data_IF_127777957819
#
_entry.id   IF_127777957819
#
_cell.length_a   1.000
_cell.length_b   1.000
_cell.length_c   1.000
_cell.angle_alpha   90.00
_cell.angle_beta   90.00
_cell.angle_gamma   90.00
#
_symmetry.space_group_name_H-M   'P 1'
#
loop_
_entity.id
_entity.type
_entity.pdbx_description
1 polymer ?
#
# COMPACT_ATOMS: atom_id res chain seq x y z
N UNK A 1 16.74 -2.83 32.13
CA UNK A 1 16.64 -4.29 31.19
C UNK A 1 17.78 -3.71 29.96
N UNK A 2 18.52 -4.88 29.32
CA UNK A 2 19.25 -4.30 28.23
C UNK A 2 18.14 -3.93 26.98
N UNK A 3 19.01 -2.79 26.37
CA UNK A 3 18.59 -2.51 25.01
C UNK A 3 19.02 -3.39 24.04
N UNK A 4 18.62 -3.53 23.00
CA UNK A 4 18.61 -3.80 21.81
C UNK A 4 19.70 -2.89 20.85
N UNK A 5 21.06 -3.33 20.93
CA UNK A 5 22.06 -2.64 20.21
C UNK A 5 23.07 -3.22 19.76
N UNK A 6 24.07 -2.21 19.07
CA UNK A 6 24.94 -3.10 18.52
C UNK A 6 26.25 -3.59 19.34
N UNK A 7 26.11 -3.47 20.48
CA UNK A 7 26.98 -3.86 21.31
C UNK A 7 26.07 -5.08 21.79
N UNK A 8 25.41 -5.26 22.02
CA UNK A 8 24.27 -6.43 22.55
C UNK A 8 23.90 -7.62 21.53
N UNK A 9 23.94 -6.98 20.42
CA UNK A 9 23.91 -8.00 18.95
C UNK A 9 25.01 -7.34 17.96
N UNK A 10 25.79 -7.86 18.50
CA UNK A 10 26.68 -7.86 16.83
C UNK A 10 25.85 -7.93 15.86
N UNK A 11 26.49 -6.66 14.85
CA UNK A 11 25.84 -6.86 13.45
C UNK A 11 26.39 -8.03 12.35
N UNK A 12 25.68 -8.97 11.57
CA UNK A 12 26.18 -9.88 10.43
C UNK A 12 27.31 -8.93 9.51
N UNK A 13 26.81 -8.13 9.29
CA UNK A 13 27.40 -6.63 8.23
C UNK A 13 28.31 -6.50 9.48
N UNK A 14 29.73 -6.40 9.00
CA UNK A 14 30.78 -6.16 9.94
C UNK A 14 30.82 -4.40 9.87
N UNK A 15 31.76 -3.95 10.90
CA UNK A 15 31.96 -2.49 11.20
C UNK A 15 32.67 -2.26 9.79
N UNK A 16 32.17 -1.70 8.94
CA UNK A 16 32.77 -0.86 7.86
C UNK A 16 32.45 0.38 7.81
N UNK A 17 32.51 1.66 7.61
CA UNK A 17 32.44 2.99 7.88
C UNK A 17 31.11 3.10 7.49
N UNK A 18 30.09 3.96 7.66
CA UNK A 18 28.42 3.87 7.38
C UNK A 18 28.47 4.41 5.98
N UNK A 19 28.24 3.46 5.30
CA UNK A 19 28.17 4.26 3.84
C UNK A 19 26.49 4.32 3.63
N UNK A 20 25.67 5.44 3.26
CA UNK A 20 24.60 5.94 3.14
C UNK A 20 24.16 5.78 1.40
N UNK A 21 23.84 4.90 0.78
CA UNK A 21 23.40 4.82 -0.97
C UNK A 21 21.92 4.69 -0.94
N UNK A 22 21.26 5.26 -0.13
CA UNK A 22 20.07 5.15 0.16
C UNK A 22 18.92 6.22 0.86
N UNK A 23 18.45 7.11 0.73
CA UNK A 23 17.82 7.95 1.64
C UNK A 23 16.33 7.46 1.60
N UNK A 24 15.62 7.41 2.71
CA UNK A 24 14.83 7.06 2.45
C UNK A 24 13.74 7.65 3.78
N UNK A 25 12.25 8.34 2.80
CA UNK A 25 11.64 9.37 3.46
C UNK A 25 10.32 8.38 4.28
N UNK A 26 9.84 8.38 5.48
CA UNK A 26 8.70 7.70 6.35
C UNK A 26 8.97 6.52 6.58
N UNK A 27 10.03 6.44 7.47
CA UNK A 27 10.55 5.32 8.32
C UNK A 27 9.72 4.11 8.76
N UNK A 28 8.54 4.51 8.59
CA UNK A 28 7.59 3.81 9.08
C UNK A 28 7.11 2.02 9.44
N UNK A 29 5.99 1.54 9.72
CA UNK A 29 6.68 -0.06 10.26
C UNK A 29 6.53 -0.74 8.64
N UNK A 30 5.68 -0.10 7.82
CA UNK A 30 6.35 -0.71 6.35
C UNK A 30 7.19 -0.64 5.98
N UNK A 31 7.88 0.47 5.97
CA UNK A 31 9.10 0.51 5.07
C UNK A 31 10.05 -0.24 6.33
N UNK A 32 10.04 -0.61 7.66
CA UNK A 32 10.72 -1.23 8.25
C UNK A 32 10.72 -2.96 8.15
N UNK A 33 9.31 -2.99 7.93
CA UNK A 33 9.13 -4.66 7.60
C UNK A 33 9.42 -4.88 6.33
N UNK A 34 9.41 -4.30 5.49
CA UNK A 34 9.23 -4.29 4.01
C UNK A 34 10.76 -4.03 3.16
N UNK A 35 10.71 -2.62 2.44
CA UNK A 35 11.96 -2.38 2.38
C UNK A 35 13.31 -2.67 2.34
N UNK A 36 13.48 -1.81 3.85
CA UNK A 36 14.66 -2.15 5.11
C UNK A 36 14.91 -3.63 4.90
N UNK A 37 14.20 -4.81 4.59
CA UNK A 37 14.36 -6.10 4.42
C UNK A 37 15.24 -7.00 3.95
N UNK A 38 14.60 -5.90 2.75
CA UNK A 38 15.40 -6.47 1.54
C UNK A 38 16.58 -5.99 1.07
N UNK A 39 16.76 -4.62 1.41
CA UNK A 39 18.17 -3.91 1.39
C UNK A 39 19.36 -4.80 2.83
N UNK A 40 18.78 -4.99 4.08
CA UNK A 40 19.16 -5.80 4.82
C UNK A 40 19.94 -6.97 4.39
N UNK A 41 19.42 -7.84 3.21
CA UNK A 41 19.74 -8.74 2.77
C UNK A 41 21.24 -8.61 1.88
N UNK A 42 20.96 -7.56 1.37
CA UNK A 42 21.96 -7.37 0.63
C UNK A 42 23.45 -6.76 1.17
N UNK A 43 23.21 -5.92 2.21
CA UNK A 43 24.58 -5.66 2.79
C UNK A 43 25.50 -6.33 3.45
N UNK A 44 25.47 -7.53 3.76
CA UNK A 44 26.75 -8.75 3.73
C UNK A 44 27.53 -9.09 2.32
N UNK A 45 26.85 -8.76 1.37
CA UNK A 45 27.53 -8.53 -0.43
C UNK A 45 28.09 -6.98 -0.46
N UNK A 46 27.33 -6.20 -0.41
CA UNK A 46 27.37 -4.46 -0.51
C UNK A 46 27.47 -3.89 0.58
N UNK A 47 28.20 -3.38 1.40
CA UNK A 47 27.93 -2.44 2.29
C UNK A 47 27.50 -1.19 2.04
N UNK A 48 27.75 -0.46 0.56
CA UNK A 48 27.39 0.63 0.62
C UNK A 48 25.56 1.17 0.30
N UNK A 49 24.61 -0.04 0.06
CA UNK A 49 23.02 0.81 0.57
C UNK A 49 22.92 0.68 2.05
N UNK A 50 23.48 1.24 2.79
CA UNK A 50 22.82 1.20 4.20
C UNK A 50 21.79 2.56 3.95
N UNK A 51 20.60 2.84 4.53
CA UNK A 51 19.75 3.61 4.33
C UNK A 51 19.90 4.64 5.93
N UNK A 52 19.84 5.98 5.20
CA UNK A 52 19.34 7.42 5.97
C UNK A 52 17.88 7.05 6.23
N UNK A 53 17.38 7.04 7.04
CA UNK A 53 15.95 7.45 7.63
C UNK A 53 15.58 8.72 8.14
N UNK A 54 14.39 9.33 7.04
CA UNK A 54 14.07 10.63 7.54
C UNK A 54 13.21 10.96 7.69
N UNK A 55 12.55 10.86 8.76
CA UNK A 55 11.07 11.37 8.96
C UNK A 55 10.81 12.90 8.69
N UNK A 56 10.04 13.08 8.54
CA UNK A 56 9.81 14.95 8.09
C UNK A 56 8.98 15.57 9.07
N UNK A 57 7.94 14.84 9.76
CA UNK A 57 7.19 15.79 11.01
C UNK A 57 6.81 15.14 12.23
N UNK A 58 7.81 13.77 12.39
CA UNK A 58 7.82 13.00 13.69
C UNK A 58 8.84 12.67 14.39
N UNK A 59 9.61 12.76 15.49
CA UNK A 59 10.93 11.98 16.05
C UNK A 59 10.39 10.40 16.26
N UNK A 60 9.24 10.27 16.68
CA UNK A 60 9.54 8.82 18.05
C UNK A 60 10.00 7.22 16.89
N UNK A 61 9.84 7.48 15.77
CA UNK A 61 10.47 6.48 15.01
C UNK A 61 12.24 6.48 14.69
N UNK A 62 12.42 7.77 14.64
CA UNK A 62 13.53 8.17 14.39
C UNK A 62 14.89 7.64 15.82
N UNK A 63 13.64 8.35 16.73
CA UNK A 63 14.30 8.30 17.91
C UNK A 63 14.64 6.56 18.81
N UNK A 64 13.11 5.86 18.80
CA UNK A 64 13.87 4.38 18.84
C UNK A 64 14.58 3.87 17.98
N UNK A 65 14.72 4.10 16.67
CA UNK A 65 15.68 3.69 15.58
C UNK A 65 17.40 4.22 16.46
N UNK A 66 17.28 5.79 16.22
CA UNK A 66 19.24 5.71 16.89
C UNK A 66 19.11 5.43 18.25
N UNK A 67 18.29 5.17 19.61
CA UNK A 67 18.90 4.61 20.16
C UNK A 67 19.04 3.10 20.44
N UNK A 68 18.84 2.39 19.43
CA UNK A 68 19.25 1.22 19.13
C UNK A 68 20.23 1.25 17.91
N UNK A 69 21.43 2.00 17.94
CA UNK A 69 22.15 2.05 16.69
C UNK A 69 21.44 1.67 15.31
N UNK A 70 20.09 1.74 15.27
CA UNK A 70 19.34 0.97 13.61
C UNK A 70 18.75 -0.21 13.86
N UNK A 71 19.17 -0.79 14.63
CA UNK A 71 18.79 -2.49 15.22
C UNK A 71 17.25 -2.19 15.65
N UNK A 72 16.75 -3.29 14.83
CA UNK A 72 15.04 -4.07 15.08
C UNK A 72 14.61 -4.98 15.10
N UNK A 73 13.74 -5.60 15.98
CA UNK A 73 13.39 -6.70 15.22
C UNK A 73 12.17 -7.30 14.10
N UNK A 74 12.60 -7.76 12.84
CA UNK A 74 11.28 -8.23 12.24
C UNK A 74 10.67 -9.47 13.06
N UNK A 75 9.34 -9.45 13.20
CA UNK A 75 8.56 -10.63 13.74
C UNK A 75 7.82 -11.07 12.19
N UNK A 76 8.34 -12.26 12.06
CA UNK A 76 7.49 -12.79 10.64
C UNK A 76 6.56 -13.76 11.35
N UNK A 77 4.81 -13.40 10.93
CA UNK A 77 3.92 -14.19 11.87
C UNK A 77 2.81 -14.85 10.58
N UNK A 78 3.71 -16.12 10.79
CA UNK A 78 2.71 -17.45 10.40
C UNK A 78 2.65 -18.04 10.72
N UNK A 79 2.53 -19.18 10.30
CA UNK A 79 2.30 -21.07 11.09
C UNK A 79 3.57 -21.08 12.11
N UNK A 80 4.46 -20.85 11.02
CA UNK A 80 5.83 -21.19 11.69
C UNK A 80 6.54 -19.86 11.54
N UNK A 81 5.99 -18.87 13.11
CA UNK A 81 6.69 -17.67 13.11
C UNK A 81 8.22 -17.74 13.48
N UNK A 82 8.83 -16.76 13.08
CA UNK A 82 10.31 -16.30 12.89
C UNK A 82 11.14 -15.11 12.87
N UNK A 83 11.61 -14.40 14.40
CA UNK A 83 12.36 -13.10 14.49
C UNK A 83 13.75 -13.14 13.51
N UNK A 84 14.15 -12.02 13.15
CA UNK A 84 15.55 -11.54 12.85
C UNK A 84 15.51 -10.28 12.69
N UNK A 85 16.83 -9.82 13.02
CA UNK A 85 17.25 -8.06 13.87
C UNK A 85 17.47 -7.96 11.94
N UNK A 86 16.86 -6.86 12.25
CA UNK A 86 17.54 -5.51 11.02
C UNK A 86 18.10 -4.88 11.52
N UNK A 87 19.39 -4.57 10.29
CA UNK A 87 19.59 -3.59 10.64
C UNK A 87 20.42 -2.73 9.78
N UNK A 88 19.72 -2.28 8.45
CA UNK A 88 19.79 -1.87 7.16
C UNK A 88 20.30 -0.36 7.65
N UNK A 89 19.53 0.44 8.48
CA UNK A 89 19.64 2.14 9.00
C UNK A 89 21.50 2.05 9.35
N UNK A 90 21.79 3.20 8.73
CA UNK A 90 22.89 4.20 9.52
C UNK A 90 22.77 5.47 10.11
N UNK A 91 21.98 6.09 9.61
CA UNK A 91 21.53 7.52 9.93
C UNK A 91 19.89 7.65 10.16
N UNK A 92 19.50 8.83 11.29
CA UNK A 92 18.45 8.67 11.47
C UNK A 92 18.25 10.48 11.89
N UNK A 93 17.24 10.70 11.12
CA UNK A 93 17.37 12.33 10.86
C UNK A 93 15.77 12.70 10.60
N UNK A 94 15.55 13.65 11.77
CA UNK A 94 14.03 14.06 12.04
C UNK A 94 14.19 15.51 11.64
N UNK A 95 12.54 15.98 11.71
CA UNK A 95 12.69 17.21 10.92
C UNK A 95 13.24 18.60 11.23
N UNK A 96 14.41 18.81 12.77
CA UNK A 96 14.99 19.66 12.50
C UNK A 96 17.05 19.24 11.51
N UNK A 97 16.92 17.98 11.34
CA UNK A 97 18.04 18.03 10.00
C UNK A 97 17.94 18.21 8.95
N UNK A 98 17.13 19.25 8.84
CA UNK A 98 17.01 19.65 7.13
C UNK A 98 18.39 19.77 6.67
N UNK A 99 19.29 20.48 7.26
CA UNK A 99 20.66 20.58 6.84
C UNK A 99 21.55 19.31 6.05
N UNK A 100 21.31 17.82 7.05
CA UNK A 100 21.90 17.08 6.90
C UNK A 100 21.48 16.14 5.80
N UNK A 101 20.16 16.31 5.47
CA UNK A 101 19.31 15.72 4.42
C UNK A 101 19.46 16.24 3.21
N UNK A 102 19.31 17.65 3.10
CA UNK A 102 20.20 18.29 2.19
C UNK A 102 21.61 17.79 1.41
N UNK A 103 22.40 17.38 2.57
CA UNK A 103 23.79 17.11 1.96
C UNK A 103 24.11 15.39 1.42
N UNK A 104 22.69 14.48 2.17
CA UNK A 104 22.70 13.60 1.75
C UNK A 104 22.35 13.46 0.26
N UNK A 105 20.89 14.30 0.19
CA UNK A 105 20.56 14.48 -1.28
C UNK A 105 21.44 15.18 -2.39
N UNK A 106 22.30 15.80 -2.06
CA UNK A 106 23.36 16.48 -2.77
C UNK A 106 24.56 15.07 -3.14
N UNK A 107 24.67 14.59 -1.98
CA UNK A 107 25.94 13.62 -1.93
C UNK A 107 25.80 12.58 -3.32
N UNK A 108 26.31 12.49 -4.74
CA UNK A 108 26.61 11.86 -5.46
C UNK A 108 26.62 9.88 -5.45
N UNK A 109 27.11 9.63 -3.92
CA UNK A 109 26.87 8.30 -3.42
C UNK A 109 25.54 7.61 -3.20
N UNK A 110 24.49 9.00 -3.12
CA UNK A 110 23.11 8.38 -2.76
C UNK A 110 22.71 8.26 -3.52
N UNK A 111 22.13 7.01 -4.31
CA UNK A 111 21.74 6.80 -5.78
C UNK A 111 20.52 6.56 -5.94
N UNK A 112 19.75 6.34 -4.47
CA UNK A 112 18.53 6.04 -4.52
C UNK A 112 17.58 6.58 -3.54
N UNK A 113 16.59 6.93 -3.71
CA UNK A 113 15.96 7.99 -3.03
C UNK A 113 14.60 7.16 -2.60
N UNK A 114 13.62 6.43 -1.81
CA UNK A 114 12.78 6.06 -1.80
C UNK A 114 11.59 6.36 -1.04
N UNK A 115 11.02 6.48 -0.84
CA UNK A 115 9.69 6.76 0.28
C UNK A 115 8.36 5.86 0.64
N UNK A 116 8.20 6.10 1.84
CA UNK A 116 6.48 5.42 2.24
C UNK A 116 5.86 6.38 2.76
N UNK A 117 5.26 7.29 2.33
CA UNK A 117 4.32 8.53 2.63
C UNK A 117 2.95 8.54 2.91
N UNK A 118 2.43 7.38 2.55
CA UNK A 118 0.88 7.57 2.29
C UNK A 118 0.49 8.20 1.06
N UNK A 119 -0.57 8.00 0.27
CA UNK A 119 -1.41 8.56 -0.95
C UNK A 119 -1.12 10.10 -0.93
N UNK A 120 -1.27 10.64 0.47
CA UNK A 120 -1.22 12.04 0.89
C UNK A 120 -0.56 12.93 0.59
N UNK A 121 0.55 11.77 1.49
CA UNK A 121 2.12 12.53 1.87
C UNK A 121 2.57 13.33 -0.27
N UNK A 122 1.98 12.93 -1.37
CA UNK A 122 2.15 13.34 -2.88
C UNK A 122 1.33 14.65 -2.62
N UNK A 123 0.87 14.93 -2.11
CA UNK A 123 -0.34 16.38 -2.20
C UNK A 123 -0.98 16.21 -3.67
N UNK A 124 -1.43 14.87 -3.68
CA UNK A 124 -1.59 15.36 -5.29
C UNK A 124 -3.22 15.31 -5.09
N UNK A 125 -4.01 16.39 -6.33
CA UNK A 125 -5.20 16.73 -6.22
C UNK A 125 -6.46 15.57 -6.89
N UNK A 126 -7.58 15.69 -7.04
CA UNK A 126 -8.52 14.34 -6.91
C UNK A 126 -7.90 14.08 -8.52
N UNK A 127 -7.65 14.75 -9.55
CA UNK A 127 -7.21 13.89 -11.11
C UNK A 127 -5.86 13.29 -11.02
N UNK A 128 -5.13 13.67 -10.07
CA UNK A 128 -3.49 12.90 -9.58
C UNK A 128 -2.54 13.92 -10.34
N UNK A 129 -2.69 15.09 -10.45
CA UNK A 129 -1.96 16.48 -10.86
C UNK A 129 -1.46 16.69 -9.04
N UNK A 130 -0.21 17.51 -9.20
CA UNK A 130 -0.24 18.21 -7.86
C UNK A 130 -0.97 19.29 -7.91
N UNK A 131 -1.58 18.95 -6.46
CA UNK A 131 -2.44 20.61 -5.89
C UNK A 131 -1.13 21.72 -5.33
N UNK A 132 -1.59 22.16 -6.77
CA UNK A 132 -0.31 23.71 -5.69
C UNK A 132 -1.33 24.62 -5.00
N UNK A 133 -2.68 24.24 -4.60
CA UNK A 133 -3.23 25.03 -3.40
C UNK A 133 -2.76 23.89 -2.32
N UNK A 134 -2.04 23.05 -2.57
CA UNK A 134 -1.92 22.27 -0.99
C UNK A 134 -0.77 22.93 0.01
N UNK A 135 -1.44 22.95 0.98
CA UNK A 135 -0.42 23.95 1.97
C UNK A 135 0.68 23.81 2.27
N UNK A 136 1.94 22.30 1.98
CA UNK A 136 2.72 22.20 2.36
C UNK A 136 3.52 22.41 0.63
N UNK A 137 2.87 22.53 -0.35
CA UNK A 137 3.52 22.74 -1.35
C UNK A 137 3.76 24.72 -1.66
N UNK A 138 2.22 25.03 -1.17
CA UNK A 138 2.67 26.82 -1.44
C UNK A 138 3.35 27.37 0.01
N UNK A 139 4.10 26.60 0.84
CA UNK A 139 5.20 26.87 1.64
C UNK A 139 6.63 26.79 1.06
N UNK A 140 6.42 25.48 0.69
CA UNK A 140 7.87 25.18 -0.03
C UNK A 140 8.18 25.41 -1.09
N UNK A 141 7.27 26.18 -2.40
CA UNK A 141 7.33 26.78 -3.41
C UNK A 141 7.51 28.51 -2.77
N UNK A 142 7.22 28.98 -1.50
CA UNK A 142 7.54 30.22 -1.14
C UNK A 142 9.09 30.08 -1.04
N UNK A 143 9.89 29.20 -0.75
CA UNK A 143 10.99 29.06 -0.79
C UNK A 143 11.43 28.64 0.83
N UNK A 144 11.92 27.18 1.36
CA UNK A 144 12.40 27.31 2.53
C UNK A 144 13.59 25.78 2.79
N UNK A 145 14.58 26.41 3.59
CA UNK A 145 15.44 25.28 4.15
C UNK A 145 15.32 23.76 4.56
N UNK A 146 13.81 23.83 4.94
CA UNK A 146 13.02 22.52 5.45
C UNK A 146 12.17 22.25 4.85
N UNK A 147 11.61 21.71 3.65
CA UNK A 147 10.53 21.63 2.85
C UNK A 147 9.99 20.69 3.47
N UNK A 148 8.50 20.60 3.87
CA UNK A 148 7.67 20.02 4.74
C UNK A 148 7.17 18.81 3.62
N UNK A 149 6.74 18.88 2.35
CA UNK A 149 6.63 17.91 1.30
C UNK A 149 7.74 16.68 0.41
N UNK A 150 7.26 15.53 0.53
CA UNK A 150 8.53 15.05 -0.22
C UNK A 150 8.92 15.75 -1.65
N UNK A 151 7.97 16.05 -2.20
CA UNK A 151 8.25 16.77 -3.34
C UNK A 151 8.95 17.85 -3.56
N UNK A 152 8.80 18.97 -2.17
CA UNK A 152 9.90 19.67 -2.29
C UNK A 152 11.33 18.96 -1.77
N UNK A 153 11.26 17.80 -1.14
CA UNK A 153 12.84 17.50 -0.32
C UNK A 153 13.20 17.07 -1.65
N UNK A 154 12.54 16.35 -2.97
CA UNK A 154 13.37 15.90 -3.87
C UNK A 154 13.46 17.01 -4.98
N UNK A 155 12.92 17.97 -5.34
CA UNK A 155 13.24 19.01 -6.12
C UNK A 155 13.95 19.65 -5.36
N UNK A 156 14.50 20.27 -4.11
CA UNK A 156 15.65 20.62 -3.61
C UNK A 156 16.85 19.79 -3.91
N UNK A 157 16.94 18.39 -3.26
CA UNK A 157 18.22 17.61 -4.26
C UNK A 157 18.05 16.91 -5.26
N UNK A 158 17.69 17.23 -6.34
CA UNK A 158 17.60 17.42 -7.63
C UNK A 158 18.26 18.51 -8.03
N UNK A 159 18.04 19.60 -7.66
CA UNK A 159 18.17 20.91 -8.02
C UNK A 159 20.02 21.28 -7.41
N UNK A 160 20.24 20.82 -6.60
CA UNK A 160 21.88 20.59 -5.84
C UNK A 160 22.48 20.00 -6.72
N UNK A 161 22.12 18.35 -7.05
CA UNK A 161 22.94 17.72 -8.13
C UNK A 161 23.07 18.52 -9.77
N UNK A 162 21.79 19.05 -9.96
CA UNK A 162 22.31 19.63 -11.05
C UNK A 162 22.79 20.86 -11.27
N UNK A 163 23.06 21.87 -10.67
CA UNK A 163 24.03 22.96 -10.01
C UNK A 163 25.38 22.35 -9.79
N UNK A 164 25.90 21.18 -9.50
CA UNK A 164 27.12 20.84 -9.03
C UNK A 164 27.02 19.55 -10.24
N UNK A 165 26.63 19.83 -11.72
CA UNK A 165 27.09 19.08 -12.52
C UNK A 165 26.98 17.46 -12.34
N UNK A 166 26.33 17.06 -11.18
CA UNK A 166 26.23 15.94 -10.63
C UNK A 166 24.94 14.98 -11.27
N UNK A 167 24.74 13.58 -11.43
CA UNK A 167 23.93 12.84 -12.08
C UNK A 167 23.13 12.87 -10.85
N UNK A 168 21.31 12.42 -11.47
CA UNK A 168 20.39 12.43 -10.64
C UNK A 168 20.02 11.29 -9.89
N UNK A 169 20.13 11.24 -8.79
CA UNK A 169 19.20 10.01 -7.80
C UNK A 169 18.40 9.61 -8.56
N UNK A 170 18.05 7.72 -8.67
CA UNK A 170 16.55 7.76 -8.68
C UNK A 170 15.16 7.72 -7.16
N UNK A 171 14.55 8.52 -7.64
CA UNK A 171 13.40 8.90 -6.45
C UNK A 171 12.24 7.33 -7.53
N UNK A 172 11.89 6.98 -5.81
CA UNK A 172 11.45 5.31 -6.04
C UNK A 172 10.29 6.16 -5.08
N UNK A 173 8.64 5.80 -5.27
CA UNK A 173 8.02 5.53 -4.60
C UNK A 173 7.56 4.60 -4.24
N UNK A 174 7.07 3.99 -2.81
CA UNK A 174 6.99 2.40 -2.16
C UNK A 174 5.51 2.71 -1.94
N UNK A 175 4.30 3.74 -2.15
CA UNK A 175 3.02 3.72 -1.56
C UNK A 175 2.44 3.04 -2.46
N UNK A 176 1.22 2.36 -1.97
CA UNK A 176 -0.11 1.90 -2.58
C UNK A 176 -1.33 2.94 -3.56
N UNK A 177 -0.01 3.45 -4.28
CA UNK A 177 -0.52 4.60 -4.82
C UNK A 177 -0.48 4.39 -6.60
N UNK A 178 -1.82 3.83 -7.17
CA UNK A 178 -1.68 3.68 -8.86
C UNK A 178 -1.00 4.31 -9.42
N UNK A 179 -0.19 4.26 -10.54
CA UNK A 179 1.34 4.71 -10.86
C UNK A 179 2.28 5.55 -10.92
N UNK A 180 2.58 5.35 -9.41
CA UNK A 180 3.28 5.98 -8.45
C UNK A 180 4.36 6.41 -8.57
N UNK A 181 5.14 5.97 -9.63
CA UNK A 181 6.43 6.45 -10.23
C UNK A 181 6.11 8.16 -11.48
N UNK A 182 5.00 7.57 -12.06
CA UNK A 182 4.96 8.06 -13.33
C UNK A 182 3.84 9.70 -12.96
N UNK A 183 2.75 10.07 -11.44
CA UNK A 183 2.52 10.40 -10.88
C UNK A 183 3.36 11.86 -10.12
N UNK A 184 4.40 10.81 -9.27
CA UNK A 184 5.61 11.29 -8.75
C UNK A 184 6.53 12.22 -9.73
N UNK A 185 7.17 11.58 -10.76
CA UNK A 185 7.63 12.30 -11.65
C UNK A 185 7.03 13.35 -12.22
N UNK A 186 5.69 13.06 -12.68
CA UNK A 186 4.81 14.91 -12.98
C UNK A 186 4.54 15.72 -12.17
N UNK A 187 4.43 15.23 -10.40
CA UNK A 187 4.60 16.13 -9.56
C UNK A 187 6.10 17.10 -9.34
N UNK A 188 7.01 16.61 -9.39
CA UNK A 188 8.37 16.57 -9.54
C UNK A 188 8.72 17.50 -10.99
N UNK A 189 8.50 17.94 -12.07
CA UNK A 189 8.35 18.28 -13.19
C UNK A 189 7.42 19.67 -12.78
N UNK A 190 6.17 19.54 -12.61
CA UNK A 190 5.08 20.60 -12.29
C UNK A 190 5.91 22.06 -11.05
N UNK A 191 6.62 20.69 -9.96
CA UNK A 191 6.93 21.79 -8.65
C UNK A 191 7.98 22.69 -9.25
N UNK A 192 8.74 21.87 -9.58
CA UNK A 192 10.27 22.51 -10.34
C UNK A 192 9.92 23.32 -11.56
N UNK A 193 9.05 23.83 -12.02
CA UNK A 193 8.19 24.26 -13.28
C UNK A 193 8.11 25.60 -12.44
N UNK A 194 7.39 26.00 -11.99
CA UNK A 194 7.11 27.19 -10.79
C UNK A 194 8.05 28.06 -10.39
N UNK A 195 9.54 27.53 -10.18
CA UNK A 195 10.57 27.46 -9.41
C UNK A 195 11.66 28.42 -10.67
N UNK A 196 11.99 27.20 -11.72
CA UNK A 196 13.23 27.11 -12.42
C UNK A 196 12.56 26.57 -13.52
N UNK A 197 11.87 26.77 -14.93
CA UNK A 197 11.70 25.77 -15.69
C UNK A 197 13.28 24.98 -16.90
N UNK A 198 14.30 25.72 -16.27
CA UNK A 198 16.06 25.41 -16.97
C UNK A 198 16.17 23.33 -15.55
N UNK A 199 15.25 23.78 -14.54
CA UNK A 199 15.36 22.58 -13.63
C UNK A 199 13.93 21.46 -14.09
N UNK A 200 12.87 22.11 -13.85
CA UNK A 200 12.12 21.47 -14.94
C UNK A 200 12.22 20.23 -15.76
N UNK A 201 12.71 21.08 -17.00
CA UNK A 201 13.87 20.46 -18.38
C UNK A 201 14.34 19.42 -18.19
N UNK A 202 15.21 19.48 -16.84
CA UNK A 202 15.93 18.58 -16.49
C UNK A 202 15.61 17.23 -16.08
N UNK A 203 14.76 17.90 -14.69
CA UNK A 203 14.01 16.46 -14.44
C UNK A 203 13.54 15.52 -15.18
N UNK A 204 12.59 16.24 -16.07
CA UNK A 204 11.84 15.90 -17.18
C UNK A 204 12.86 14.74 -17.85
N UNK A 205 13.71 15.32 -18.57
CA UNK A 205 14.57 15.22 -19.30
C UNK A 205 15.64 13.50 -19.06
N UNK A 206 16.22 13.85 -17.76
CA UNK A 206 16.90 13.52 -17.02
C UNK A 206 16.60 12.05 -16.08
N UNK A 207 15.64 12.65 -15.18
CA UNK A 207 15.28 12.25 -13.86
C UNK A 207 14.19 11.02 -14.41
N UNK A 208 15.19 9.64 -14.29
CA UNK A 208 13.68 8.17 -13.85
C UNK A 208 13.30 8.11 -12.79
N UNK A 209 12.03 7.79 -12.83
CA UNK A 209 11.05 7.37 -11.36
C UNK A 209 10.25 6.04 -11.63
N UNK A 210 10.76 4.96 -11.32
CA UNK A 210 10.36 3.96 -11.76
C UNK A 210 8.86 3.63 -10.97
N UNK A 211 8.16 3.22 -11.44
CA UNK A 211 6.57 2.74 -10.92
C UNK A 211 7.01 2.04 -10.07
N UNK A 212 6.45 1.41 -8.92
CA UNK A 212 6.26 0.36 -7.68
C UNK A 212 5.24 -0.29 -7.33
N UNK A 213 4.93 -1.46 -7.46
CA UNK A 213 4.40 -2.24 -6.34
C UNK A 213 4.73 -3.18 -5.27
N UNK A 214 4.32 -2.63 -3.77
CA UNK A 214 4.42 -3.29 -2.72
C UNK A 214 3.31 -4.01 -2.55
N UNK A 215 3.41 -5.49 -1.52
CA UNK A 215 2.46 -5.85 -0.87
C UNK A 215 3.26 -7.12 -0.15
N UNK A 216 2.71 -6.62 1.30
CA UNK A 216 2.50 -6.99 2.56
C UNK A 216 1.76 -7.20 3.56
N UNK A 217 0.80 -7.66 4.43
CA UNK A 217 0.15 -7.31 5.52
C UNK A 217 1.30 -6.92 6.88
N UNK A 218 1.13 -6.06 7.08
CA UNK A 218 1.80 -5.59 7.88
C UNK A 218 0.84 -4.40 9.31
N UNK A 219 0.72 -5.17 10.29
CA UNK A 219 0.14 -4.95 11.37
C UNK A 219 0.79 -3.79 12.11
N UNK A 220 0.05 -2.84 13.00
CA UNK A 220 0.54 -2.12 13.65
C UNK A 220 1.28 -2.94 14.66
N UNK A 221 2.57 -2.21 15.10
CA UNK A 221 2.88 -2.85 16.69
C UNK A 221 2.27 -2.10 17.95
N UNK A 222 2.23 -3.12 18.24
CA UNK A 222 1.28 -3.34 19.74
C UNK A 222 2.36 -3.55 21.03
N UNK A 223 1.61 -3.23 22.25
CA UNK A 223 2.67 -3.76 23.72
C UNK A 223 2.54 -5.42 23.20
N UNK A 224 1.53 -6.11 22.91
CA UNK A 224 1.87 -7.76 22.54
C UNK A 224 3.00 -7.77 21.64
N UNK A 225 3.53 -7.32 20.94
CA UNK A 225 4.53 -7.38 19.88
C UNK A 225 5.54 -7.56 20.88
N UNK A 226 6.02 -5.92 21.61
CA UNK A 226 6.83 -5.76 22.01
C UNK A 226 7.09 -7.03 23.18
N UNK A 227 6.49 -7.39 23.89
CA UNK A 227 6.58 -8.19 25.25
C UNK A 227 6.58 -9.85 24.28
N UNK A 228 6.80 -10.27 23.49
CA UNK A 228 6.62 -11.46 22.31
C UNK A 228 8.61 -11.35 21.87
N UNK A 229 8.83 -10.28 21.40
CA UNK A 229 10.16 -9.75 21.38
C UNK A 229 10.94 -10.17 22.55
N UNK A 230 10.82 -9.32 23.29
CA UNK A 230 11.59 -9.24 24.52
C UNK A 230 11.57 -10.91 25.08
N UNK A 231 10.71 -11.53 25.36
CA UNK A 231 10.80 -12.93 25.97
C UNK A 231 11.45 -13.81 24.79
N UNK A 232 11.65 -13.50 23.70
CA UNK A 232 12.53 -14.33 22.99
C UNK A 232 13.63 -13.89 22.42
N UNK A 233 13.81 -12.36 22.49
CA UNK A 233 15.41 -12.33 22.17
C UNK A 233 16.57 -11.69 23.56
N UNK A 234 15.27 -11.58 24.61
CA UNK A 234 15.78 -11.09 25.89
C UNK A 234 16.32 -9.81 26.17
N UNK A 235 16.28 -8.81 24.97
CA UNK A 235 16.13 -7.35 25.05
C UNK A 235 14.92 -6.44 24.73
N UNK A 236 15.11 -5.72 24.86
CA UNK A 236 13.53 -4.85 24.89
C UNK A 236 14.11 -4.15 23.28
N UNK A 237 13.05 -3.76 22.85
CA UNK A 237 13.07 -3.35 21.63
C UNK A 237 11.85 -2.23 21.12
N UNK A 238 11.99 -0.99 20.95
CA UNK A 238 11.37 0.12 20.70
C UNK A 238 10.70 0.17 19.43
N UNK A 239 11.79 -0.28 18.41
CA UNK A 239 11.46 -0.36 17.04
C UNK A 239 10.81 -1.41 16.31
N UNK A 240 10.82 -2.68 17.06
CA UNK A 240 10.48 -3.58 16.53
C UNK A 240 8.94 -3.56 16.03
N UNK A 241 9.09 -4.45 14.59
CA UNK A 241 7.78 -4.31 13.74
C UNK A 241 7.24 -5.67 13.01
N UNK A 242 6.26 -5.61 12.62
CA UNK A 242 5.31 -7.62 12.41
C UNK A 242 5.23 -7.68 10.83
N UNK A 243 5.16 -8.62 10.31
CA UNK A 243 4.58 -8.65 8.87
C UNK A 243 4.24 -9.99 9.10
N UNK A 244 3.07 -10.94 7.60
CA UNK A 244 3.21 -11.35 6.92
C UNK A 244 4.67 -12.40 6.92
N UNK A 245 4.53 -14.04 6.32
CA UNK A 245 5.82 -14.13 5.70
C UNK A 245 6.01 -13.83 4.08
N UNK A 246 4.94 -13.59 3.00
CA UNK A 246 5.09 -13.07 1.82
C UNK A 246 5.05 -11.66 2.12
N UNK A 247 6.02 -11.58 1.55
CA UNK A 247 6.46 -9.65 0.71
C UNK A 247 6.97 -9.64 -0.84
N UNK A 248 6.09 -8.80 -1.31
CA UNK A 248 6.22 -8.67 -2.48
C UNK A 248 6.91 -7.09 -3.14
N UNK A 249 8.28 -6.97 -3.66
CA UNK A 249 7.99 -5.73 -4.22
C UNK A 249 8.68 -5.74 -6.08
N UNK A 250 7.46 -5.10 -6.43
CA UNK A 250 7.70 -5.22 -8.28
C UNK A 250 8.06 -3.67 -8.29
N UNK A 251 9.15 -3.86 -8.95
CA UNK A 251 9.87 -2.53 -10.08
C UNK A 251 10.11 -2.32 -10.93
N UNK A 252 9.54 -0.90 -11.64
CA UNK A 252 9.75 -0.79 -13.13
C UNK A 252 10.80 -0.98 -13.40
N UNK A 253 11.30 -1.60 -15.01
CA UNK A 253 12.79 -1.65 -15.61
C UNK A 253 12.38 -0.16 -16.14
N UNK A 254 13.33 0.38 -15.82
CA UNK A 254 14.00 1.71 -16.51
C UNK A 254 14.64 1.90 -17.40
N UNK A 255 15.36 0.62 -17.98
CA UNK A 255 16.30 0.21 -18.65
C UNK A 255 17.90 0.93 -18.62
N UNK A 256 18.27 1.31 -16.75
CA UNK A 256 19.78 1.54 -16.20
C UNK A 256 19.43 0.85 -14.70
N UNK A 257 20.98 0.42 -14.28
CA UNK A 257 21.21 0.15 -13.07
C UNK A 257 20.18 0.94 -12.10
N UNK A 258 19.10 0.87 -11.10
CA UNK A 258 18.45 0.91 -9.94
C UNK A 258 20.04 1.56 -8.78
N UNK A 259 20.92 0.84 -8.48
CA UNK A 259 22.24 0.94 -7.96
C UNK A 259 21.59 -0.10 -6.65
N UNK A 260 21.53 -0.68 -5.71
CA UNK A 260 21.56 -1.81 -5.36
C UNK A 260 21.11 -3.09 -6.66
N UNK A 261 21.22 -4.42 -6.12
CA UNK A 261 20.59 -5.30 -6.62
C UNK A 261 19.44 -6.28 -6.15
N UNK A 262 18.78 -5.19 -6.42
CA UNK A 262 17.37 -5.48 -5.71
C UNK A 262 16.41 -7.01 -6.50
N UNK A 263 16.88 -7.18 -7.49
CA UNK A 263 16.41 -8.45 -8.45
C UNK A 263 17.05 -9.50 -7.34
N UNK A 264 18.14 -9.90 -7.04
CA UNK A 264 18.91 -11.07 -6.34
C UNK A 264 18.76 -10.53 -4.37
N UNK A 265 18.04 -9.53 -4.05
CA UNK A 265 17.13 -9.58 -3.14
C UNK A 265 15.58 -10.09 -2.97
N UNK A 266 15.34 -10.55 -4.57
CA UNK A 266 14.06 -11.04 -4.40
C UNK A 266 13.59 -10.08 -4.73
N UNK A 267 13.25 -8.98 -5.27
CA UNK A 267 12.35 -7.78 -5.97
C UNK A 267 12.37 -8.29 -7.31
N UNK A 268 10.89 -8.04 -7.91
CA UNK A 268 10.77 -8.77 -9.40
C UNK A 268 10.74 -7.35 -10.08
N UNK A 269 11.57 -7.33 -10.94
CA UNK A 269 11.92 -6.11 -11.59
C UNK A 269 11.37 -6.49 -13.75
N UNK A 270 10.07 -5.54 -13.50
CA UNK A 270 9.28 -5.79 -14.88
C UNK A 270 9.25 -4.91 -15.92
N UNK A 271 8.43 -5.01 -17.17
CA UNK A 271 7.90 -3.39 -17.89
C UNK A 271 6.90 -3.45 -17.70
N UNK A 272 6.07 -3.76 -16.56
CA UNK A 272 4.55 -4.00 -16.94
C UNK A 272 4.18 -4.13 -14.81
N UNK A 273 4.57 -3.39 -13.74
CA UNK A 273 4.17 -2.96 -13.00
C UNK A 273 2.40 -2.96 -12.78
N UNK A 274 1.87 -1.98 -13.98
CA UNK A 274 0.63 -1.78 -13.68
C UNK A 274 -0.51 -3.11 -14.15
N UNK A 275 -0.05 -4.14 -14.93
CA UNK A 275 -0.32 -5.80 -14.51
C UNK A 275 -0.47 -6.10 -12.95
N UNK A 276 0.51 -6.14 -12.03
CA UNK A 276 0.46 -6.68 -10.97
C UNK A 276 0.06 -5.74 -10.49
N UNK A 277 -0.35 -4.25 -10.21
CA UNK A 277 -1.12 -3.56 -8.98
C UNK A 277 -2.47 -3.94 -9.58
N UNK A 278 -2.79 -4.25 -10.89
CA UNK A 278 -4.07 -4.23 -11.21
C UNK A 278 -4.75 -5.82 -10.46
N UNK A 279 -3.72 -7.36 -10.44
CA UNK A 279 -4.34 -8.24 -10.16
C UNK A 279 -4.26 -8.30 -8.60
N UNK A 280 -3.15 -7.67 -7.88
CA UNK A 280 -3.00 -6.70 -5.98
C UNK A 280 -4.52 -6.66 -5.66
N UNK A 281 -4.67 -5.64 -6.52
CA UNK A 281 -6.24 -4.60 -6.80
C UNK A 281 -6.98 -5.55 -7.06
N UNK A 282 -7.27 -6.37 -7.74
CA UNK A 282 -8.42 -7.13 -7.83
C UNK A 282 -8.71 -8.50 -7.13
N UNK A 283 -7.51 -9.17 -7.17
CA UNK A 283 -7.54 -10.07 -5.97
C UNK A 283 -7.75 -10.52 -4.94
N UNK A 284 -6.53 -9.86 -4.71
CA UNK A 284 -6.17 -9.21 -3.08
C UNK A 284 -7.52 -8.54 -2.03
N UNK A 285 -6.83 -6.93 -2.68
CA UNK A 285 -8.25 -5.91 -2.32
C UNK A 285 -9.69 -6.08 -2.51
N UNK A 286 -9.96 -7.35 -3.73
CA UNK A 286 -11.20 -7.28 -4.05
C UNK A 286 -12.07 -8.19 -3.28
N UNK A 287 -11.22 -9.56 -3.04
CA UNK A 287 -11.84 -10.57 -2.04
C UNK A 287 -11.44 -10.04 -0.45
N UNK A 288 -10.66 -9.01 -0.22
CA UNK A 288 -10.38 -8.73 0.88
C UNK A 288 -12.04 -7.78 1.53
N UNK A 289 -12.15 -7.03 0.68
CA UNK A 289 -13.83 -6.62 0.54
C UNK A 289 -15.19 -7.20 0.37
N UNK A 290 -14.99 -8.25 -0.18
CA UNK A 290 -15.92 -9.46 -0.28
C UNK A 290 -16.00 -9.90 0.78
N UNK A 291 -14.66 -10.29 1.66
CA UNK A 291 -15.03 -11.21 3.03
C UNK A 291 -15.11 -10.19 3.64
N UNK A 292 -15.28 -9.05 4.00
CA UNK A 292 -15.31 -7.86 5.06
C UNK A 292 -16.57 -7.90 5.09
N UNK A 293 -17.52 -7.65 4.04
CA UNK A 293 -19.39 -7.54 3.99
C UNK A 293 -19.68 -8.56 3.64
N UNK A 294 -19.45 -9.54 3.47
CA UNK A 294 -20.18 -11.30 3.64
C UNK A 294 -19.37 -11.75 4.90
N UNK A 295 -18.63 -11.70 5.37
CA UNK A 295 -18.06 -12.15 6.64
C UNK A 295 -19.40 -11.23 7.73
N UNK A 296 -18.98 -9.50 8.19
CA UNK A 296 -19.28 -9.32 8.98
C UNK A 296 -20.92 -9.62 9.21
N UNK A 297 -21.61 -9.87 7.87
CA UNK A 297 -23.23 -10.24 7.45
C UNK A 297 -23.41 -11.97 7.83
N UNK A 298 -22.32 -12.53 8.16
CA UNK A 298 -22.40 -13.80 8.68
C UNK A 298 -21.79 -13.54 9.96
N UNK A 299 -21.45 -12.62 10.93
CA UNK A 299 -20.98 -12.67 12.14
C UNK A 299 -19.81 -13.32 12.26
N UNK A 300 -19.14 -13.24 11.17
CA UNK A 300 -17.46 -13.30 11.24
C UNK A 300 -16.74 -11.83 11.89
N UNK A 301 -15.93 -11.78 12.21
CA UNK A 301 -15.06 -10.64 13.15
C UNK A 301 -13.69 -9.94 12.34
N UNK A 302 -12.65 -11.37 11.85
CA UNK A 302 -11.55 -11.68 11.20
C UNK A 302 -12.20 -12.26 9.92
N UNK A 303 -10.85 -11.92 9.11
CA UNK A 303 -10.80 -12.47 7.59
C UNK A 303 -10.34 -14.18 8.08
N UNK A 304 -9.50 -14.35 9.02
CA UNK A 304 -9.18 -15.80 9.03
C UNK A 304 -10.47 -16.49 9.55
N UNK A 305 -11.33 -15.76 10.72
CA UNK A 305 -12.55 -16.54 10.96
C UNK A 305 -13.82 -16.38 9.78
N UNK A 306 -13.56 -15.67 8.97
CA UNK A 306 -14.58 -15.71 7.48
C UNK A 306 -14.14 -16.80 7.01
N UNK A 307 -12.72 -17.13 6.85
CA UNK A 307 -12.42 -18.18 5.62
C UNK A 307 -12.77 -19.71 6.18
N UNK A 308 -12.99 -19.86 7.04
CA UNK A 308 -12.92 -20.83 8.13
C UNK A 308 -14.41 -21.17 7.64
N UNK A 309 -15.57 -20.38 7.43
CA UNK A 309 -16.44 -20.96 6.39
C UNK A 309 -16.57 -20.93 4.97
N UNK A 310 -16.72 -22.68 5.41
CA UNK A 310 -16.00 -23.24 3.49
C UNK A 310 -16.68 -22.41 2.29
N UNK A 311 -18.71 -22.32 2.55
CA UNK A 311 -19.01 -21.64 1.78
C UNK A 311 -18.94 -20.40 1.26
N UNK A 312 -18.25 -19.85 2.08
CA UNK A 312 -17.41 -17.99 1.82
C UNK A 312 -16.15 -18.54 1.07
N UNK A 313 -15.75 -18.99 2.07
CA UNK A 313 -14.07 -19.44 1.34
C UNK A 313 -14.21 -19.98 -0.26
N UNK A 314 -15.54 -21.06 -1.00
CA UNK A 314 -15.57 -21.25 -1.69
C UNK A 314 -15.97 -20.12 -3.12
N UNK A 315 -16.61 -19.54 -2.34
CA UNK A 315 -17.18 -18.17 -3.32
C UNK A 315 -16.24 -17.14 -3.49
N UNK A 316 -15.36 -16.90 -2.35
CA UNK A 316 -14.25 -15.93 -2.83
C UNK A 316 -13.08 -16.72 -3.95
N UNK A 317 -12.83 -18.15 -3.94
CA UNK A 317 -11.89 -18.88 -4.83
C UNK A 317 -12.86 -18.45 -6.01
N UNK A 318 -14.17 -18.76 -6.26
CA UNK A 318 -14.75 -19.08 -7.19
C UNK A 318 -15.05 -17.54 -7.93
N UNK A 319 -15.11 -16.16 -7.38
CA UNK A 319 -14.92 -15.38 -7.87
C UNK A 319 -13.50 -14.78 -8.42
N UNK A 320 -12.45 -15.15 -7.88
CA UNK A 320 -11.36 -15.01 -8.19
C UNK A 320 -11.27 -15.82 -9.68
N UNK A 321 -11.21 -17.23 -9.65
CA UNK A 321 -11.11 -17.63 -11.08
C UNK A 321 -11.97 -17.54 -12.39
N UNK A 322 -13.58 -17.31 -11.92
CA UNK A 322 -14.33 -17.39 -12.57
C UNK A 322 -14.66 -15.44 -13.08
N UNK A 323 -14.66 -14.84 -12.44
CA UNK A 323 -15.12 -13.55 -12.84
C UNK A 323 -13.80 -12.29 -13.31
N UNK A 324 -12.79 -12.59 -12.20
CA UNK A 324 -11.27 -11.41 -11.90
C UNK A 324 -10.64 -12.34 -12.69
N UNK A 325 -9.84 -13.42 -12.55
CA UNK A 325 -8.74 -13.69 -13.63
C UNK A 325 -8.56 -13.72 -15.39
N UNK A 326 -10.06 -14.13 -15.86
CA UNK A 326 -10.35 -13.91 -17.07
C UNK A 326 -10.29 -12.72 -17.64
N UNK A 327 -10.64 -11.50 -16.93
CA UNK A 327 -10.39 -9.68 -16.87
C UNK A 327 -8.73 -9.29 -16.57
N UNK A 328 -8.38 -10.13 -16.24
CA UNK A 328 -7.11 -9.38 -15.91
C UNK A 328 -5.42 -9.53 -16.77
N UNK A 329 -4.96 -8.93 -17.10
CA UNK A 329 -3.96 -8.91 -18.69
C UNK A 329 -3.30 -9.96 -18.14
N UNK A 330 -2.68 -10.36 -19.00
CA UNK A 330 -1.38 -11.74 -19.33
C UNK A 330 0.25 -10.44 -19.03
N UNK A 331 0.37 -11.32 -17.71
CA UNK A 331 1.65 -10.19 -17.75
C UNK A 331 2.33 -11.31 -17.20
N UNK A 332 3.95 -11.01 -17.72
CA UNK A 332 5.30 -12.01 -17.90
C UNK A 332 5.93 -12.42 -16.45
N UNK A 333 5.88 -13.28 -15.96
CA UNK A 333 6.23 -13.43 -14.82
C UNK A 333 5.31 -13.18 -13.58
N UNK A 334 4.06 -13.23 -13.94
CA UNK A 334 3.04 -13.27 -13.08
C UNK A 334 2.34 -14.72 -13.42
N UNK A 335 2.26 -15.54 -12.39
CA UNK A 335 1.16 -16.78 -12.49
C UNK A 335 0.00 -16.28 -11.55
N UNK A 336 -1.09 -16.13 -11.98
CA UNK A 336 -1.99 -15.62 -11.59
C UNK A 336 -2.65 -16.66 -10.68
N UNK A 337 -2.85 -18.46 -11.08
CA UNK A 337 -3.27 -19.33 -9.90
C UNK A 337 -2.76 -19.44 -8.90
N UNK A 338 -1.06 -19.14 -9.28
CA UNK A 338 -0.32 -19.30 -8.25
C UNK A 338 -0.36 -18.36 -7.07
N UNK A 339 -0.66 -16.89 -7.36
CA UNK A 339 -0.42 -15.47 -6.91
C UNK A 339 -2.15 -16.04 -6.10
N UNK A 340 -3.51 -16.49 -6.50
CA UNK A 340 -4.74 -16.59 -6.01
C UNK A 340 -4.49 -17.40 -4.93
N UNK A 341 -3.80 -18.51 -5.15
CA UNK A 341 -3.39 -19.72 -4.08
C UNK A 341 -2.53 -19.47 -2.94
N UNK A 342 -1.16 -18.36 -3.22
CA UNK A 342 -0.96 -17.52 -2.11
C UNK A 342 -1.81 -16.42 -1.27
N UNK A 343 -2.75 -16.09 -1.75
CA UNK A 343 -3.93 -14.65 -1.48
C UNK A 343 -4.58 -15.94 -1.02
N UNK A 344 -5.57 -16.73 -0.80
CA UNK A 344 -6.18 -17.82 0.03
C UNK A 344 -5.53 -18.07 1.35
N UNK A 345 -4.55 -18.69 0.84
CA UNK A 345 -3.81 -19.13 2.21
C UNK A 345 -3.30 -17.94 3.35
N UNK A 346 -2.78 -17.01 2.48
CA UNK A 346 -2.49 -15.61 3.23
C UNK A 346 -3.86 -15.17 4.12
N UNK A 347 -5.60 -15.43 4.04
CA UNK A 347 -6.51 -15.09 4.49
C UNK A 347 -6.61 -16.39 5.11
N UNK A 348 -6.24 -17.43 5.55
CA UNK A 348 -6.49 -18.09 6.63
C UNK A 348 -5.71 -18.17 7.79
N UNK A 349 -4.62 -17.50 7.64
CA UNK A 349 -3.56 -17.02 8.40
C UNK A 349 -4.01 -16.56 10.07
N UNK A 350 -4.36 -17.52 11.10
CA UNK A 350 -5.22 -16.85 12.17
C UNK A 350 -4.55 -15.85 13.48
N UNK A 351 -2.67 -15.81 12.74
CA UNK A 351 -1.71 -15.52 13.71
C UNK A 351 -1.84 -13.57 13.16
N UNK A 352 -2.40 -13.31 11.98
CA UNK A 352 -2.18 -12.01 11.96
C UNK A 352 -3.83 -11.80 12.01
N UNK A 353 -4.28 -10.80 12.88
CA UNK A 353 -5.60 -10.34 13.06
C UNK A 353 -6.25 -9.33 11.93
N UNK A 354 -6.64 -9.44 11.24
CA UNK A 354 -7.16 -8.40 10.09
C UNK A 354 -8.83 -8.39 10.21
N UNK A 355 -9.08 -7.04 11.01
CA UNK A 355 -10.60 -7.03 11.32
C UNK A 355 -11.47 -6.20 10.51
N UNK A 356 -12.59 -7.87 10.50
CA UNK A 356 -13.39 -7.09 8.98
C UNK A 356 -13.84 -5.64 8.79
N UNK A 357 -14.03 -5.33 10.20
CA UNK A 357 -14.70 -3.87 10.33
C UNK A 357 -14.14 -3.03 9.80
N UNK A 358 -12.77 -2.74 10.17
CA UNK A 358 -11.77 -1.76 9.41
C UNK A 358 -11.50 -1.85 7.59
N UNK A 359 -11.51 -3.55 7.38
CA UNK A 359 -11.15 -3.40 5.80
C UNK A 359 -12.92 -3.40 5.24
N UNK A 360 -13.90 -3.04 5.69
CA UNK A 360 -14.91 -2.59 5.01
C UNK A 360 -15.22 -1.46 5.14
N UNK A 361 -14.16 -0.48 5.47
CA UNK A 361 -14.34 1.22 5.71
C UNK A 361 -14.10 1.74 3.93
N UNK A 362 -14.71 2.72 3.50
CA UNK A 362 -14.57 3.44 2.17
C UNK A 362 -14.99 2.88 1.43
N UNK A 363 -16.03 2.57 1.54
CA UNK A 363 -16.46 1.61 0.51
C UNK A 363 -16.84 2.04 -1.03
N UNK A 364 -17.25 3.66 -0.61
CA UNK A 364 -17.73 3.80 -1.82
C UNK A 364 -16.54 4.48 -2.55
N UNK A 365 -15.34 4.50 -2.10
CA UNK A 365 -13.97 4.83 -3.05
C UNK A 365 -13.45 3.62 -2.75
N UNK A 366 -13.44 2.44 -2.74
CA UNK A 366 -12.73 1.13 -2.85
C UNK A 366 -13.27 0.22 -3.45
N UNK A 367 -14.18 -0.14 -4.00
CA UNK A 367 -15.40 -0.69 -4.54
C UNK A 367 -15.52 -0.38 -5.91
N UNK A 368 -15.14 1.06 -6.72
CA UNK A 368 -15.11 0.98 -7.98
C UNK A 368 -14.10 0.18 -8.37
N UNK A 369 -12.69 0.24 -8.09
CA UNK A 369 -11.64 -0.01 -8.77
C UNK A 369 -11.26 -1.62 -7.90
N UNK A 370 -11.64 -2.11 -7.17
CA UNK A 370 -11.72 -3.49 -6.82
C UNK A 370 -12.50 -4.16 -7.14
N UNK A 371 -13.90 -4.37 -7.40
CA UNK A 371 -14.85 -4.88 -8.19
C UNK A 371 -15.54 -4.41 -9.56
N UNK A 372 -15.86 -3.18 -9.62
CA UNK A 372 -16.41 -2.54 -10.30
C UNK A 372 -15.91 -2.75 -11.57
N UNK A 373 -14.35 -2.30 -11.86
CA UNK A 373 -13.32 -2.47 -13.01
C UNK A 373 -13.77 -4.08 -13.32
N UNK A 374 -13.75 -4.86 -12.48
CA UNK A 374 -13.98 -6.25 -13.16
C UNK A 374 -15.71 -6.60 -13.65
N UNK A 375 -16.36 -6.26 -13.41
CA UNK A 375 -17.99 -5.75 -13.13
C UNK A 375 -18.15 -5.42 -14.77
N UNK A 376 -16.95 -4.73 -15.06
CA UNK A 376 -17.40 -3.30 -16.24
C UNK A 376 -17.07 -4.31 -17.41
N UNK A 377 -15.61 -5.15 -17.41
CA UNK A 377 -14.52 -5.46 -17.77
C UNK A 377 -15.70 -7.25 -18.25
N UNK A 378 -16.15 -7.69 -17.36
CA UNK A 378 -16.87 -8.78 -18.07
C UNK A 378 -18.10 -9.06 -19.03
N UNK A 379 -18.73 -7.74 -18.37
CA UNK A 379 -19.93 -6.98 -19.00
C UNK A 379 -20.00 -6.41 -20.62
N UNK A 380 -18.52 -5.57 -20.96
CA UNK A 380 -17.96 -5.74 -22.21
C UNK A 380 -17.48 -6.92 -22.93
N UNK A 381 -17.20 -8.08 -22.52
CA UNK A 381 -16.84 -8.93 -22.62
C UNK A 381 -18.17 -9.87 -23.07
N UNK A 382 -19.41 -9.68 -22.88
CA UNK A 382 -20.32 -10.56 -22.98
C UNK A 382 -21.11 -11.58 -21.80
N UNK A 383 -19.64 -11.16 -21.05
CA UNK A 383 -20.66 -12.27 -19.84
C UNK A 383 -21.35 -11.40 -18.34
N UNK A 384 -21.77 -12.30 -17.63
CA UNK A 384 -22.17 -12.04 -16.48
C UNK A 384 -21.51 -12.43 -15.24
N UNK A 385 -20.36 -11.61 -14.50
CA UNK A 385 -19.77 -11.72 -13.49
C UNK A 385 -21.06 -11.90 -12.17
N UNK A 386 -21.17 -13.49 -11.70
CA UNK A 386 -22.58 -13.50 -10.83
C UNK A 386 -21.36 -13.23 -9.24
N UNK A 387 -20.35 -13.77 -9.39
CA UNK A 387 -20.07 -13.85 -7.84
C UNK A 387 -19.39 -12.12 -7.53
N UNK A 388 -19.04 -11.05 -8.23
CA UNK A 388 -18.67 -9.81 -8.04
C UNK A 388 -20.13 -9.40 -7.85
N UNK A 389 -21.02 -9.49 -8.95
CA UNK A 389 -22.55 -9.40 -8.41
C UNK A 389 -22.84 -9.33 -7.26
N UNK A 390 -22.66 -10.53 -6.59
CA UNK A 390 -23.31 -11.27 -5.26
C UNK A 390 -21.82 -10.06 -4.06
N UNK A 391 -21.02 -9.89 -4.14
CA UNK A 391 -20.15 -9.36 -3.57
C UNK A 391 -20.76 -7.89 -3.31
N UNK A 392 -20.87 -7.54 -4.63
CA UNK A 392 -21.47 -5.84 -3.98
C UNK A 392 -22.73 -6.07 -3.46
N UNK A 393 -23.60 -7.03 -3.39
CA UNK A 393 -24.71 -7.15 -3.19
C UNK A 393 -24.47 -7.02 -1.67
N UNK A 394 -23.85 -7.88 -1.21
CA UNK A 394 -23.11 -7.87 0.24
C UNK A 394 -23.04 -6.94 0.63
N UNK A 395 -22.41 -6.19 0.28
CA UNK A 395 -22.21 -4.36 0.33
C UNK A 395 -23.36 -3.53 0.62
N UNK A 396 -24.45 -3.85 -0.53
CA UNK A 396 -25.42 -3.04 0.37
C UNK A 396 -26.26 -3.62 1.14
N UNK A 397 -26.81 -4.73 1.15
CA UNK A 397 -27.30 -5.00 2.48
C UNK A 397 -26.37 -4.86 3.75
N UNK A 398 -24.84 -5.17 3.98
CA UNK A 398 -24.24 -4.31 4.94
C UNK A 398 -24.14 -2.78 5.23
N UNK A 399 -24.69 -1.95 3.99
CA UNK A 399 -24.86 -0.32 3.97
C UNK A 399 -26.73 -0.71 5.19
N UNK A 400 -27.38 -1.12 4.53
CA UNK A 400 -28.78 -1.07 5.01
C UNK A 400 -28.85 -1.59 6.36
N UNK A 401 -28.19 -2.85 6.94
CA UNK A 401 -27.70 -3.44 7.84
C UNK A 401 -27.29 -2.47 8.90
N UNK A 402 -26.21 -1.24 8.98
CA UNK A 402 -25.29 -0.15 9.51
C UNK A 402 -26.61 0.85 10.03
N UNK A 403 -27.60 1.44 8.69
CA UNK A 403 -28.18 1.99 8.49
C UNK A 403 -29.48 1.64 9.71
N UNK A 404 -30.13 0.50 9.46
CA UNK A 404 -30.64 -0.01 10.55
C UNK A 404 -30.25 0.06 11.91
N UNK A 405 -29.59 -0.24 12.15
CA UNK A 405 -28.79 0.00 13.44
C UNK A 405 -28.45 1.38 13.92
N UNK A 406 -28.41 2.00 13.21
CA UNK A 406 -28.45 3.50 13.73
C UNK A 406 -26.43 3.68 13.91
N UNK A 407 -25.89 2.26 13.43
CA UNK A 407 -24.08 2.20 13.20
C UNK A 407 -23.70 3.41 12.54
N UNK A 408 -22.63 4.16 12.52
CA UNK A 408 -22.04 5.08 11.68
C UNK A 408 -21.62 4.10 10.36
N UNK A 409 -21.64 4.65 9.13
CA UNK A 409 -20.83 3.83 8.04
C UNK A 409 -19.66 5.38 7.86
N UNK A 410 -18.14 4.04 8.25
CA UNK A 410 -17.26 5.05 7.47
C UNK A 410 -17.05 5.25 6.92
N UNK A 411 -16.99 6.45 6.21
CA UNK A 411 -16.80 6.33 4.28
C UNK A 411 -17.01 7.97 4.31
N UNK A 412 -15.80 8.23 3.38
CA UNK A 412 -16.43 9.92 3.03
C UNK A 412 -17.49 10.50 2.68
N UNK A 413 -18.27 9.66 2.03
CA UNK A 413 -19.42 9.26 1.43
C UNK A 413 -20.81 9.34 2.88
N UNK A 414 -20.47 8.96 3.86
CA UNK A 414 -21.02 7.91 4.94
C UNK A 414 -22.44 8.38 5.44
N UNK A 415 -22.61 9.68 5.12
CA UNK A 415 -23.76 10.33 5.73
C UNK A 415 -24.61 10.01 4.65
N UNK A 416 -24.41 10.35 3.60
CA UNK A 416 -25.05 10.18 2.34
C UNK A 416 -25.81 8.32 1.79
N UNK A 417 -24.51 7.86 2.18
CA UNK A 417 -24.70 6.04 1.78
C UNK A 417 -25.54 5.64 3.04
N UNK A 418 -25.64 6.19 4.80
CA UNK A 418 -26.69 6.03 5.15
C UNK A 418 -27.95 6.46 5.22
N UNK A 419 -27.90 7.60 4.50
CA UNK A 419 -29.61 8.31 4.14
C UNK A 419 -30.11 7.49 2.82
N UNK A 420 -29.39 6.78 1.74
CA UNK A 420 -29.73 5.81 0.51
C UNK A 420 -30.01 4.56 1.37
N UNK A 421 -29.75 4.35 2.63
CA UNK A 421 -29.71 3.09 2.95
C UNK A 421 -30.70 2.87 3.83
N UNK A 422 -31.25 4.10 4.77
CA UNK A 422 -32.27 4.13 5.25
C UNK A 422 -33.79 3.99 4.53
N UNK A 423 -33.45 4.57 3.08
CA UNK A 423 -35.13 4.65 2.38
C UNK A 423 -35.20 3.74 1.55
N UNK A 424 -36.05 2.56 1.61
CA UNK A 424 -36.18 1.76 0.84
C UNK A 424 -35.75 0.24 1.17
N UNK A 425 -36.10 -0.83 0.03
CA UNK A 425 -35.45 -2.02 0.44
C UNK A 425 -34.11 -2.10 -0.91
N UNK A 426 -33.82 -3.10 -0.54
CA UNK A 426 -32.38 -3.40 -1.14
C UNK A 426 -32.18 -2.90 -2.93
N UNK A 427 -33.43 -3.17 -3.40
CA UNK A 427 -33.33 -2.79 -4.69
C UNK A 427 -33.57 -1.44 -5.46
N UNK A 428 -34.35 -0.60 -4.27
CA UNK A 428 -34.49 1.08 -4.22
C UNK A 428 -33.10 1.34 -4.05
N UNK A 429 -32.08 1.23 -2.87
CA UNK A 429 -30.48 0.92 -2.43
C UNK A 429 -29.67 1.20 -3.61
N UNK A 430 -29.99 -0.08 -4.37
CA UNK A 430 -28.84 -0.30 -5.40
C UNK A 430 -29.54 0.86 -6.32
N UNK A 431 -30.59 1.22 -7.01
CA UNK A 431 -31.40 1.80 -7.83
C UNK A 431 -30.29 3.70 -7.81
N UNK A 432 -30.26 3.60 -6.57
CA UNK A 432 -30.08 5.18 -5.88
C UNK A 432 -28.42 5.21 -5.88
N UNK A 433 -27.87 3.76 -5.11
CA UNK A 433 -26.27 4.40 -5.26
C UNK A 433 -25.85 4.17 -7.08
N UNK A 434 -26.43 2.76 -8.27
CA UNK A 434 -25.91 3.36 -9.38
C UNK A 434 -26.54 4.93 -10.24
N UNK A 435 -27.06 5.36 -9.88
CA UNK A 435 -27.56 6.91 -10.04
C UNK A 435 -26.67 7.98 -9.84
N UNK A 436 -26.30 7.45 -8.40
CA UNK A 436 -25.25 8.72 -7.78
C UNK A 436 -23.87 7.99 -8.11
N UNK A 437 -23.47 6.79 -8.68
CA UNK A 437 -22.31 6.51 -8.68
C UNK A 437 -21.49 6.18 -8.03
N UNK A 438 -21.71 6.17 -6.42
CA UNK A 438 -21.81 5.62 -5.30
C UNK A 438 -21.32 3.90 -5.07
N UNK A 439 -19.73 4.26 -5.44
CA UNK A 439 -19.57 2.42 -5.06
C UNK A 439 -19.09 1.83 -6.08
N UNK A 440 -20.93 1.83 -6.94
CA UNK A 440 -21.25 1.50 -8.28
C UNK A 440 -20.20 2.10 -9.21
N UNK A 441 -19.76 1.57 -10.56
CA UNK A 441 -19.43 2.41 -11.52
C UNK A 441 -20.76 3.01 -12.29
N UNK A 442 -20.64 4.43 -12.62
CA UNK A 442 -22.02 4.61 -12.67
C UNK A 442 -22.00 4.16 -14.70
N UNK A 443 -21.34 3.50 -15.33
CA UNK A 443 -21.86 3.32 -16.08
C UNK A 443 -22.44 1.67 -16.32
N UNK A 444 -22.39 1.23 -14.80
CA UNK A 444 -23.63 0.34 -14.74
C UNK A 444 -25.05 0.87 -15.14
N UNK A 445 -25.77 1.53 -14.75
CA UNK A 445 -26.74 2.66 -15.34
C UNK A 445 -27.29 2.43 -16.50
N UNK A 446 -26.16 2.48 -17.33
CA UNK A 446 -26.87 1.94 -18.82
C UNK A 446 -27.15 0.23 -19.40
N UNK A 447 -27.06 -0.44 -17.98
CA UNK A 447 -26.86 -2.04 -18.03
C UNK A 447 -28.36 -2.29 -17.47
N UNK A 448 -29.40 -2.82 -17.64
CA UNK A 448 -30.72 -2.60 -17.06
C UNK A 448 -30.35 -4.36 -16.45
N UNK A 449 -29.96 -5.34 -17.13
CA UNK A 449 -29.90 -6.52 -16.59
C UNK A 449 -28.75 -6.36 -15.56
N UNK A 450 -27.93 -6.20 -15.63
CA UNK A 450 -26.81 -6.19 -14.59
C UNK A 450 -27.10 -4.86 -13.67
N UNK A 451 -28.02 -3.82 -13.53
CA UNK A 451 -29.36 -3.42 -12.59
C UNK A 451 -30.00 -4.64 -11.35
N UNK A 452 -30.58 -5.48 -12.69
CA UNK A 452 -32.06 -6.42 -12.07
C UNK A 452 -31.18 -7.25 -11.14
N UNK A 453 -29.76 -7.41 -11.76
CA UNK A 453 -28.66 -8.80 -11.01
C UNK A 453 -28.29 -8.85 -9.77
N UNK A 454 -27.56 -7.15 -9.31
CA UNK A 454 -27.44 -6.41 -8.40
C UNK A 454 -28.60 -6.37 -7.43
N UNK A 455 -29.81 -5.55 -7.22
CA UNK A 455 -31.04 -5.81 -6.84
C UNK A 455 -31.06 -7.36 -6.39
N UNK A 456 -31.19 -8.12 -7.24
CA UNK A 456 -31.56 -9.50 -6.67
C UNK A 456 -30.43 -10.01 -5.40
N UNK A 457 -29.46 -10.33 -5.79
CA UNK A 457 -28.14 -10.47 -4.99
C UNK A 457 -28.12 -9.36 -4.00
N UNK A 458 -28.50 -8.02 -3.75
CA UNK A 458 -28.07 -7.47 -2.59
C UNK A 458 -30.01 -7.65 -1.32
N UNK A 459 -30.65 -7.76 -2.33
CA UNK A 459 -32.07 -8.65 -1.49
C UNK A 459 -31.39 -10.05 -0.74
N UNK A 460 -31.35 -11.26 -2.08
CA UNK A 460 -30.70 -12.62 -1.40
C UNK A 460 -29.52 -12.21 -0.10
N UNK A 461 -28.81 -11.37 -0.38
CA UNK A 461 -27.85 -11.03 0.94
C UNK A 461 -28.24 -10.19 1.94
N UNK A 462 -29.06 -9.09 2.21
CA UNK A 462 -30.08 -8.45 3.12
C UNK A 462 -31.22 -10.12 3.81
N UNK A 463 -31.72 -10.75 3.14
CA UNK A 463 -32.56 -11.93 3.68
C UNK A 463 -31.70 -13.18 4.21
N UNK A 464 -30.44 -12.79 3.76
CA UNK A 464 -29.53 -14.21 4.26
C UNK A 464 -30.07 -15.15 3.31
N UNK A 465 -30.15 -15.49 2.13
CA UNK A 465 -30.59 -16.17 1.10
C UNK A 465 -28.65 -16.75 0.29
N UNK A 466 -27.55 -17.21 1.85
CA UNK A 466 -26.27 -17.68 1.26
C UNK A 466 -26.47 -18.49 0.44
N UNK A 467 -27.01 -19.30 0.21
CA UNK A 467 -27.50 -20.81 -0.44
C UNK A 467 -27.18 -20.66 -2.33
N UNK A 468 -28.04 -19.41 -2.63
CA UNK A 468 -28.08 -18.72 -3.58
C UNK A 468 -27.24 -17.66 -3.96
N UNK A 469 -26.90 -17.06 -3.28
CA UNK A 469 -25.35 -16.03 -3.04
C UNK A 469 -23.99 -16.90 -3.43
N UNK A 470 -23.99 -18.17 -2.83
CA UNK A 470 -22.73 -18.79 -3.29
C UNK A 470 -22.64 -20.27 -3.44
N UNK A 471 -23.80 -20.35 -4.18
CA UNK A 471 -23.67 -21.92 -4.93
C UNK A 471 -23.48 -22.34 -6.10
#
# INVERSE_FOLDING_TARGET
>A
MATLDRVTVPSPVGRTEPHVGIVHFGPGAFHRAHQAAYIDDLLADDPRWGIAAVSMRTRGTIEALAAQDGLYTLAIRDAESAMRVIGAHREFLGPEDARRTHALLADPSVELVTATVTEKGYCLAGDGTLDMNHADIVRDLAGTDAPRSLIGWLVAGLGARKAAGAAPFVPMPCDNLASNGAKLHAALVAFARVRDAALADWIAGEVRVPSTMVDSITPASDAALYDAVEATIGLRDEAAVQRESFAQWVIEDIGQPLGPDLAGAGATITNDVGGYEKAKLRILNGAHSTLAYAGLLRGATSVAEAMRDDALAGFVDAMIRRDIAPMLPKVRGLDIDAYRAAVLQRFRNPVIVHRLDQIAQDGSQKLPYRLGDTLIANRDAGTMPAHVVAAIGCWVAFLIRQARAGTAIVDPAGATLAAIAAEGGPADVVTNLVRQGLGIPAAVAGDASLVAALQTAASDAHDGNWARLFG
#
